data_IF_279383934720
#
_entry.id   IF_279383934720
#
_cell.length_a   1.000
_cell.length_b   1.000
_cell.length_c   1.000
_cell.angle_alpha   90.00
_cell.angle_beta   90.00
_cell.angle_gamma   90.00
#
_symmetry.space_group_name_H-M   'P 1'
#
loop_
_entity.id
_entity.type
_entity.pdbx_description
1 polymer ?
#
# COMPACT_ATOMS: atom_id res chain seq x y z
N UNK A 1 8.35 20.10 13.19
CA UNK A 1 8.28 19.32 14.02
C UNK A 1 8.69 18.19 14.25
N UNK A 2 8.65 16.82 14.79
CA UNK A 2 9.66 15.83 14.90
C UNK A 2 8.83 15.04 13.82
N UNK A 3 9.24 14.64 12.82
CA UNK A 3 8.71 13.12 12.18
C UNK A 3 8.16 12.44 12.83
N UNK A 4 6.99 11.49 11.98
CA UNK A 4 6.56 10.20 13.10
C UNK A 4 6.39 8.86 11.67
N UNK A 5 6.74 7.76 12.68
CA UNK A 5 6.84 6.53 11.80
C UNK A 5 5.77 5.73 11.83
N UNK A 6 4.90 5.21 11.37
CA UNK A 6 3.45 4.25 10.57
C UNK A 6 4.24 2.68 10.22
N UNK A 7 3.74 1.94 10.96
CA UNK A 7 3.54 0.84 10.32
C UNK A 7 2.32 0.67 9.59
N UNK A 8 2.27 0.17 8.35
CA UNK A 8 1.55 -0.61 7.63
C UNK A 8 1.42 -2.27 7.16
N UNK A 9 0.52 -2.87 7.97
CA UNK A 9 0.88 -4.55 7.60
C UNK A 9 0.11 -4.25 6.31
N UNK A 10 0.41 -5.41 5.62
CA UNK A 10 -0.28 -6.14 4.19
C UNK A 10 -0.09 -7.44 4.00
N UNK A 11 -0.03 -8.30 5.02
CA UNK A 11 0.00 -9.54 5.48
C UNK A 11 -1.03 -10.08 4.36
N UNK A 12 -2.70 -9.59 4.97
CA UNK A 12 -3.67 -10.44 4.40
C UNK A 12 -3.32 -10.47 2.63
N UNK A 13 -2.94 -9.27 1.82
CA UNK A 13 -3.02 -8.91 0.32
C UNK A 13 -1.29 -9.65 0.29
N UNK A 14 -0.45 -8.99 0.65
CA UNK A 14 1.24 -9.37 -0.20
C UNK A 14 1.76 -11.66 0.28
N UNK A 15 1.28 -11.53 2.11
CA UNK A 15 1.39 -12.70 2.15
C UNK A 15 0.35 -13.86 1.35
N UNK A 16 -0.96 -13.60 1.11
CA UNK A 16 -2.00 -14.21 0.78
C UNK A 16 -1.64 -14.68 -0.66
N UNK A 17 -0.84 -13.84 -1.83
CA UNK A 17 -0.84 -13.35 -2.92
C UNK A 17 0.62 -14.30 -2.84
N UNK A 18 1.72 -14.81 -2.00
CA UNK A 18 2.72 -15.59 -1.96
C UNK A 18 2.47 -17.09 -2.07
N UNK A 19 1.14 -17.30 -1.10
CA UNK A 19 1.01 -18.43 -0.94
C UNK A 19 0.09 -19.14 -1.74
N UNK A 20 -0.47 -18.75 -2.52
CA UNK A 20 -1.46 -18.91 -3.79
C UNK A 20 -0.11 -19.10 -5.10
N UNK A 21 0.75 -18.35 -5.21
CA UNK A 21 1.71 -18.72 -6.35
C UNK A 21 2.54 -20.05 -5.76
N UNK A 22 2.98 -19.62 -4.62
CA UNK A 22 3.68 -21.59 -4.35
C UNK A 22 2.54 -22.75 -4.83
N UNK A 23 1.82 -22.43 -4.59
CA UNK A 23 0.68 -23.40 -4.32
C UNK A 23 0.35 -23.78 -6.25
N UNK A 24 0.30 -23.09 -6.68
CA UNK A 24 0.33 -22.95 -8.15
C UNK A 24 1.67 -23.52 -8.59
N UNK A 25 2.44 -23.36 -8.33
CA UNK A 25 3.96 -24.25 -8.41
C UNK A 25 4.05 -25.37 -8.08
N UNK A 26 3.20 -25.83 -7.34
CA UNK A 26 3.24 -27.39 -7.01
C UNK A 26 4.02 -27.42 -5.50
N UNK A 27 4.20 -26.42 -4.82
CA UNK A 27 4.47 -26.29 -3.71
C UNK A 27 3.22 -26.02 -2.37
N UNK A 28 3.04 -27.14 -1.71
CA UNK A 28 1.66 -27.08 -0.89
C UNK A 28 1.63 -26.08 0.21
N UNK A 29 1.22 -25.55 -0.16
CA UNK A 29 0.86 -24.09 1.48
C UNK A 29 -0.62 -24.15 2.00
N UNK A 30 -0.84 -23.89 3.07
CA UNK A 30 -2.02 -23.08 3.70
C UNK A 30 -2.24 -22.02 3.52
N UNK A 31 -3.56 -21.66 2.75
CA UNK A 31 -3.89 -20.35 1.98
C UNK A 31 -4.54 -19.70 3.14
N UNK A 32 -4.85 -18.52 3.57
CA UNK A 32 -5.99 -18.08 4.65
C UNK A 32 -7.06 -18.24 4.52
N UNK A 33 -8.09 -18.94 4.96
CA UNK A 33 -9.61 -19.13 5.63
C UNK A 33 -9.74 -17.62 5.72
N UNK A 34 -11.58 -17.74 5.75
CA UNK A 34 -11.88 -16.39 6.25
C UNK A 34 -11.54 -16.25 7.82
N UNK A 35 -11.39 -17.66 8.77
CA UNK A 35 -11.28 -17.36 9.88
C UNK A 35 -10.13 -16.67 10.34
N UNK A 36 -8.61 -17.29 9.57
CA UNK A 36 -7.47 -16.79 9.41
C UNK A 36 -7.72 -15.12 9.31
N UNK A 37 -8.21 -14.43 8.31
CA UNK A 37 -8.42 -13.11 8.05
C UNK A 37 -9.08 -13.03 8.99
N UNK A 38 -10.26 -12.99 9.76
CA UNK A 38 -11.04 -12.33 10.82
C UNK A 38 -9.25 -12.07 12.30
N UNK A 39 -8.75 -13.45 12.36
CA UNK A 39 -7.89 -13.75 13.31
C UNK A 39 -6.86 -12.89 13.14
N UNK A 40 -5.99 -12.88 11.69
CA UNK A 40 -4.88 -11.68 11.60
C UNK A 40 -5.58 -10.13 12.19
N UNK A 41 -6.42 -9.80 11.45
CA UNK A 41 -6.98 -8.89 11.62
C UNK A 41 -7.50 -8.44 13.09
N UNK A 42 -7.63 -9.11 13.83
CA UNK A 42 -7.71 -8.95 15.25
C UNK A 42 -6.66 -8.48 15.75
N UNK A 43 -5.50 -9.80 15.90
CA UNK A 43 -4.24 -9.97 15.89
C UNK A 43 -3.81 -8.17 15.96
N UNK A 44 -3.79 -8.15 14.56
CA UNK A 44 -2.91 -6.64 14.15
C UNK A 44 -3.59 -5.17 14.74
N UNK A 45 -5.23 -5.37 15.51
CA UNK A 45 -5.42 -4.51 15.84
C UNK A 45 -5.16 -3.99 17.34
N UNK A 46 -5.21 -5.62 17.87
CA UNK A 46 -4.69 -5.23 19.38
C UNK A 46 -2.85 -5.15 19.92
N UNK A 47 -2.18 -5.47 18.18
CA UNK A 47 -1.05 -5.01 18.01
C UNK A 47 -0.79 -3.62 18.25
N UNK A 48 -1.81 -2.74 17.93
CA UNK A 48 -1.95 -1.72 17.88
C UNK A 48 -0.83 -1.24 16.38
N UNK A 49 -1.44 -2.04 15.05
CA UNK A 49 -0.38 -1.43 14.11
C UNK A 49 -1.37 -0.48 13.15
N UNK A 50 -0.58 0.79 12.60
CA UNK A 50 -1.10 2.49 12.45
C UNK A 50 -2.17 2.03 11.67
N UNK A 51 -1.81 1.29 10.41
CA UNK A 51 -2.79 1.14 9.22
C UNK A 51 -2.86 0.13 9.09
N UNK A 52 -4.06 -1.04 8.55
CA UNK A 52 -3.84 -2.59 8.08
C UNK A 52 -4.69 -2.44 7.17
N UNK A 53 -3.76 -3.26 5.96
CA UNK A 53 -4.56 -3.59 4.61
C UNK A 53 -5.30 -4.91 4.46
N UNK A 54 -6.63 -4.69 4.22
CA UNK A 54 -7.38 -5.68 4.52
C UNK A 54 -7.56 -6.79 3.22
N UNK A 55 -7.43 -6.41 1.85
CA UNK A 55 -6.72 -7.12 1.20
C UNK A 55 -7.04 -5.76 -0.66
N UNK A 56 -7.14 -6.73 -1.73
CA UNK A 56 -7.01 -5.72 -2.84
C UNK A 56 -8.32 -6.09 -3.50
N UNK A 57 -8.94 -5.35 -4.58
CA UNK A 57 -10.24 -4.57 -4.79
C UNK A 57 -10.22 -5.36 -6.52
N UNK A 58 -10.34 -6.08 -6.92
CA UNK A 58 -10.54 -6.43 -8.49
C UNK A 58 -12.04 -7.19 -9.13
N UNK A 59 -12.55 -6.18 -9.63
CA UNK A 59 -14.38 -6.66 -10.22
C UNK A 59 -13.94 -7.87 -11.15
N UNK A 60 -12.80 -8.65 -11.22
CA UNK A 60 -12.71 -9.75 -12.10
C UNK A 60 -12.82 -10.85 -11.69
N UNK A 61 -12.28 -11.04 -10.25
CA UNK A 61 -11.74 -12.27 -9.61
C UNK A 61 -13.36 -12.49 -8.74
N UNK A 62 -13.17 -14.03 -9.65
CA UNK A 62 -14.89 -14.59 -8.38
C UNK A 62 -13.75 -14.64 -7.28
N UNK A 63 -14.70 -14.35 -5.88
CA UNK A 63 -14.43 -14.44 -4.71
C UNK A 63 -13.84 -15.82 -4.13
N UNK A 64 -12.17 -15.70 -4.74
CA UNK A 64 -11.43 -17.28 -4.00
C UNK A 64 -11.07 -16.96 -2.31
N UNK A 65 -11.69 -17.50 -2.19
CA UNK A 65 -11.47 -18.62 -0.69
C UNK A 65 -9.82 -18.81 -0.72
N UNK A 66 -8.92 -17.62 -0.26
CA UNK A 66 -7.32 -18.12 0.10
C UNK A 66 -6.99 -16.35 -0.39
N UNK A 67 -7.24 -15.66 -0.81
CA UNK A 67 -6.84 -14.52 -1.16
C UNK A 67 -7.61 -13.37 -0.75
N UNK A 68 -7.11 -12.70 -0.35
CA UNK A 68 -8.01 -11.30 0.31
C UNK A 68 -7.91 -9.87 -0.81
N UNK A 69 -8.83 -10.84 -1.53
CA UNK A 69 -9.61 -9.99 -2.99
C UNK A 69 -10.75 -10.01 -2.95
N UNK A 70 -11.35 -8.75 -2.90
CA UNK A 70 -12.51 -8.10 -2.67
C UNK A 70 -13.16 -8.00 -4.07
N UNK A 71 -14.56 -7.88 -4.61
CA UNK A 71 -15.04 -7.22 -5.56
C UNK A 71 -14.94 -5.50 -5.93
N UNK A 72 -15.38 -5.18 -4.74
CA UNK A 72 -15.66 -3.56 -4.34
C UNK A 72 -15.39 -3.45 -2.97
N UNK A 73 -15.39 -1.78 -2.81
CA UNK A 73 -15.05 -1.63 -1.37
C UNK A 73 -15.65 -1.93 -0.67
N UNK A 74 -17.01 -2.11 -0.85
CA UNK A 74 -17.64 -2.00 0.05
C UNK A 74 -17.72 -3.66 0.79
N UNK A 75 -17.44 -4.86 -0.07
CA UNK A 75 -17.05 -6.23 0.52
C UNK A 75 -16.29 -6.52 1.17
N UNK A 76 -14.87 -5.75 0.87
CA UNK A 76 -13.23 -5.36 1.45
C UNK A 76 -13.99 -4.61 2.86
N UNK A 77 -14.86 -3.51 3.17
CA UNK A 77 -15.19 -2.94 3.91
C UNK A 77 -16.03 -3.24 5.26
N UNK A 78 -16.86 -4.63 4.53
CA UNK A 78 -17.07 -5.74 5.81
C UNK A 78 -16.14 -6.33 6.50
N UNK A 79 -15.31 -6.45 6.08
CA UNK A 79 -13.95 -7.16 7.34
C UNK A 79 -13.35 -5.97 7.92
N UNK A 80 -13.47 -5.03 8.20
CA UNK A 80 -13.33 -3.90 9.33
C UNK A 80 -13.85 -4.28 10.44
N UNK A 81 -13.48 -4.29 11.84
CA UNK A 81 -13.89 -4.92 13.03
C UNK A 81 -15.10 -3.88 13.63
N UNK A 82 -15.58 -4.75 13.96
CA UNK A 82 -16.92 -3.58 14.75
C UNK A 82 -16.14 -2.81 16.10
N UNK A 83 -15.76 -3.45 16.62
CA UNK A 83 -14.97 -2.30 17.40
C UNK A 83 -13.92 -1.16 16.62
N UNK A 84 -13.94 -0.74 15.75
CA UNK A 84 -13.30 0.01 15.29
C UNK A 84 -12.33 1.32 16.29
N UNK A 85 -10.97 0.67 16.45
CA UNK A 85 -10.27 1.66 16.92
C UNK A 85 -10.06 2.61 16.34
N UNK A 86 -9.78 4.34 16.43
CA UNK A 86 -10.16 5.59 15.95
C UNK A 86 -8.67 5.63 15.36
N UNK A 87 -7.80 5.26 16.14
CA UNK A 87 -6.13 5.46 16.02
C UNK A 87 -5.41 5.01 14.78
N UNK A 88 -6.38 3.78 14.29
CA UNK A 88 -6.15 2.63 13.34
C UNK A 88 -6.95 3.13 12.02
N UNK A 89 -5.91 3.08 10.79
CA UNK A 89 -6.68 3.18 9.95
C UNK A 89 -6.75 1.49 8.90
N UNK A 90 -7.77 1.81 7.88
CA UNK A 90 -8.07 0.25 7.11
C UNK A 90 -8.09 1.01 5.81
N UNK A 91 -7.33 -0.21 5.47
CA UNK A 91 -7.07 0.63 3.74
C UNK A 91 -7.19 -0.93 2.45
N UNK A 92 -7.82 -0.04 1.76
CA UNK A 92 -7.71 -1.58 0.41
C UNK A 92 -6.76 -1.21 -0.76
N UNK A 93 -6.50 -1.80 -1.78
CA UNK A 93 -5.88 -1.65 -2.31
C UNK A 93 -6.38 -2.25 -3.97
N UNK A 94 -6.37 -1.17 -4.81
CA UNK A 94 -6.38 -1.62 -6.74
C UNK A 94 -4.92 -1.91 -7.19
N UNK A 95 -4.92 -2.80 -8.08
CA UNK A 95 -4.25 -3.23 -9.07
C UNK A 95 -4.28 -2.37 -10.14
N UNK A 96 -3.49 -0.89 -10.51
CA UNK A 96 -4.29 -0.12 -11.38
C UNK A 96 -5.21 0.75 -11.45
N UNK A 97 -5.79 1.40 -12.65
CA UNK A 97 -6.89 1.95 -12.59
C UNK A 97 -7.89 1.16 -13.44
N UNK A 98 -8.37 0.27 -13.25
CA UNK A 98 -9.57 -1.03 -14.28
C UNK A 98 -10.72 -0.57 -13.51
N UNK A 99 -10.92 -0.57 -12.43
CA UNK A 99 -12.06 -0.67 -11.81
C UNK A 99 -12.82 1.15 -12.14
N UNK A 100 -14.38 1.07 -12.70
CA UNK A 100 -14.63 2.47 -13.67
C UNK A 100 -15.12 3.01 -11.96
N UNK A 101 -14.95 4.38 -12.17
CA UNK A 101 -15.09 5.38 -10.89
C UNK A 101 -16.42 5.73 -10.95
N UNK A 102 -17.48 5.28 -11.34
CA UNK A 102 -18.79 5.11 -11.37
C UNK A 102 -19.30 4.04 -10.58
N UNK A 103 -18.75 2.89 -10.14
CA UNK A 103 -18.77 2.04 -9.43
C UNK A 103 -18.29 2.42 -7.84
N UNK A 104 -17.39 3.10 -7.56
CA UNK A 104 -16.83 3.36 -6.33
C UNK A 104 -17.58 4.37 -5.60
N UNK A 105 -18.64 3.97 -4.22
CA UNK A 105 -18.82 5.20 -3.58
C UNK A 105 -18.04 6.22 -3.59
N UNK A 106 -18.59 7.39 -3.08
CA UNK A 106 -17.79 8.43 -2.05
C UNK A 106 -18.20 7.83 -1.13
N UNK A 107 -16.78 8.34 -0.12
CA UNK A 107 -16.21 7.74 1.29
C UNK A 107 -17.28 7.96 2.10
N UNK A 108 -16.80 7.11 3.11
CA UNK A 108 -18.18 7.29 4.79
C UNK A 108 -17.51 6.54 5.64
N UNK A 109 -18.41 7.16 6.91
CA UNK A 109 -17.35 6.15 8.03
C UNK A 109 -17.55 4.69 7.60
N UNK A 110 -18.15 3.95 6.80
CA UNK A 110 -18.79 2.75 6.98
C UNK A 110 -17.60 1.93 6.32
N UNK A 111 -16.84 2.55 5.30
CA UNK A 111 -16.20 2.25 4.35
C UNK A 111 -14.55 2.64 5.16
N UNK A 112 -13.71 1.75 4.02
CA UNK A 112 -12.29 1.49 4.32
C UNK A 112 -11.69 3.54 4.27
N UNK A 113 -10.69 3.40 5.39
CA UNK A 113 -10.38 4.78 5.25
C UNK A 113 -9.38 5.59 4.14
N UNK A 114 -8.92 4.45 3.92
CA UNK A 114 -7.63 5.10 2.19
C UNK A 114 -7.65 3.78 1.40
N UNK A 115 -7.44 4.35 -0.09
CA UNK A 115 -6.91 3.11 -0.74
C UNK A 115 -5.73 3.32 -1.48
N UNK A 116 -4.65 2.09 -1.43
CA UNK A 116 -4.01 1.93 -1.96
C UNK A 116 -4.35 1.89 -3.61
N UNK A 117 -3.35 2.56 -4.22
CA UNK A 117 -3.20 1.96 -6.35
C UNK A 117 -1.95 2.12 -6.39
N UNK A 118 -1.88 0.35 -7.00
CA UNK A 118 -1.01 0.45 -7.87
C UNK A 118 -0.44 0.96 -8.95
N UNK A 119 0.53 2.15 -8.86
CA UNK A 119 0.41 2.57 -10.47
C UNK A 119 1.67 1.75 -11.58
N UNK A 120 0.60 1.63 -12.27
CA UNK A 120 1.68 0.42 -13.86
C UNK A 120 2.21 1.41 -13.95
N UNK A 121 3.90 1.22 -14.39
CA UNK A 121 4.78 2.28 -15.07
C UNK A 121 3.92 2.52 -16.46
N UNK A 122 3.94 1.97 -17.15
CA UNK A 122 3.42 1.82 -18.88
C UNK A 122 1.76 2.91 -18.75
N UNK A 123 1.01 2.73 -17.58
CA UNK A 123 -0.21 3.44 -17.19
C UNK A 123 0.08 4.93 -16.56
N UNK A 124 1.32 5.49 -16.09
CA UNK A 124 1.37 6.42 -15.09
C UNK A 124 0.33 7.40 -15.16
N UNK A 125 -0.06 8.27 -16.03
CA UNK A 125 -1.02 9.30 -15.96
C UNK A 125 -2.14 8.67 -16.06
N UNK A 126 -2.65 7.89 -16.60
CA UNK A 126 -4.03 7.62 -16.46
C UNK A 126 -4.18 6.86 -14.86
N UNK A 127 -3.22 6.01 -13.98
CA UNK A 127 -2.82 5.88 -12.56
C UNK A 127 -3.37 7.15 -11.75
N UNK A 128 -2.35 8.12 -11.82
CA UNK A 128 -2.62 9.42 -11.50
C UNK A 128 -3.41 10.25 -11.53
N UNK A 129 -4.45 10.28 -12.84
CA UNK A 129 -6.05 10.51 -12.69
C UNK A 129 -6.91 9.65 -11.98
N UNK A 130 -6.95 8.63 -11.82
CA UNK A 130 -7.75 6.96 -10.97
C UNK A 130 -7.17 7.75 -9.65
N UNK A 131 -6.03 8.24 -9.16
CA UNK A 131 -5.76 8.88 -7.65
C UNK A 131 -6.64 9.78 -7.29
N UNK A 132 -6.33 10.98 -8.22
CA UNK A 132 -7.03 12.19 -7.87
C UNK A 132 -8.28 12.05 -7.96
N UNK A 133 -9.27 11.35 -8.72
CA UNK A 133 -10.23 11.25 -8.81
C UNK A 133 -11.21 10.09 -7.31
N UNK A 134 -10.38 9.35 -6.93
CA UNK A 134 -10.17 8.63 -5.37
C UNK A 134 -10.67 9.39 -4.44
N UNK A 135 -9.22 10.45 -4.45
CA UNK A 135 -9.24 12.08 -3.65
C UNK A 135 -10.28 12.92 -3.44
N UNK A 136 -10.65 13.12 -4.37
CA UNK A 136 -11.92 14.07 -4.66
C UNK A 136 -13.23 13.66 -4.54
N UNK A 137 -12.97 11.74 -4.01
CA UNK A 137 -14.16 10.96 -3.09
C UNK A 137 -14.33 11.16 -2.22
N UNK A 138 -12.96 11.66 -1.86
CA UNK A 138 -12.68 12.27 0.23
C UNK A 138 -12.03 10.46 0.33
N UNK A 139 -11.75 9.61 -0.23
CA UNK A 139 -10.76 8.25 0.26
C UNK A 139 -9.15 9.18 0.71
N UNK A 140 -8.77 8.74 1.71
CA UNK A 140 -7.22 9.07 1.60
C UNK A 140 -6.38 7.89 0.62
N UNK A 141 -5.53 8.70 -0.20
CA UNK A 141 -5.24 7.94 -1.38
C UNK A 141 -3.59 8.01 -0.88
N UNK A 142 -3.17 6.56 -1.47
CA UNK A 142 -1.40 5.81 -1.49
C UNK A 142 -1.29 5.79 -2.49
N UNK A 143 -0.23 6.32 -2.73
CA UNK A 143 0.31 6.59 -4.64
C UNK A 143 1.17 5.40 -4.61
N UNK A 144 1.34 4.46 -5.38
CA UNK A 144 2.69 3.46 -5.24
C UNK A 144 2.86 3.34 -6.77
N UNK A 145 4.12 4.22 -7.29
CA UNK A 145 4.81 3.23 -8.10
C UNK A 145 5.69 2.30 -8.26
N UNK A 146 4.47 1.24 -8.94
CA UNK A 146 5.41 -0.32 -9.10
C UNK A 146 6.49 -0.11 -9.74
N UNK A 147 7.92 -0.69 -9.75
CA UNK A 147 9.20 -0.52 -10.36
C UNK A 147 9.62 1.21 -9.99
N UNK A 148 10.21 0.78 -9.41
CA UNK A 148 10.13 2.88 -8.62
C UNK A 148 11.87 2.87 -9.45
N UNK A 149 12.37 1.87 -9.25
CA UNK A 149 14.13 1.93 -9.76
C UNK A 149 13.86 2.31 -11.26
N UNK A 150 12.46 2.30 -12.14
CA UNK A 150 12.42 2.30 -13.17
C UNK A 150 12.27 3.75 -14.04
N UNK A 151 11.74 4.42 -12.60
CA UNK A 151 11.84 5.74 -13.22
C UNK A 151 12.81 7.33 -13.43
N UNK A 152 12.84 7.90 -14.07
CA UNK A 152 13.43 8.99 -14.12
C UNK A 152 13.60 9.90 -13.00
N UNK A 153 13.82 10.77 -12.67
CA UNK A 153 13.91 11.78 -11.95
C UNK A 153 12.83 12.77 -12.38
N UNK A 154 12.66 13.10 -13.43
CA UNK A 154 11.33 13.82 -14.20
C UNK A 154 10.25 13.08 -14.27
N UNK A 155 10.51 12.05 -14.13
CA UNK A 155 8.84 10.97 -14.21
C UNK A 155 8.39 11.25 -12.24
N UNK A 156 9.53 11.10 -11.19
CA UNK A 156 9.45 10.77 -10.30
C UNK A 156 8.53 12.65 -10.02
N UNK A 157 9.10 13.73 -10.40
CA UNK A 157 8.98 14.90 -10.10
C UNK A 157 7.84 15.39 -10.50
N UNK A 158 6.97 14.61 -11.99
CA UNK A 158 5.69 14.42 -12.75
C UNK A 158 4.51 14.16 -11.35
N UNK A 159 5.09 12.62 -10.69
CA UNK A 159 4.76 11.72 -10.20
C UNK A 159 4.09 12.79 -8.60
N UNK A 160 5.26 13.65 -8.34
CA UNK A 160 5.42 14.31 -6.86
C UNK A 160 4.34 15.19 -7.49
N UNK A 161 4.67 15.68 -8.16
CA UNK A 161 3.51 17.30 -8.42
C UNK A 161 2.24 16.73 -8.96
N UNK A 162 1.71 15.93 -9.36
CA UNK A 162 0.39 15.24 -9.32
C UNK A 162 -0.18 14.98 -7.69
N UNK A 163 0.91 14.41 -7.24
CA UNK A 163 0.15 13.99 -5.60
C UNK A 163 0.09 15.11 -4.77
N UNK A 164 0.94 16.28 -4.65
CA UNK A 164 0.93 17.24 -4.43
C UNK A 164 -0.33 18.07 -4.48
N UNK A 165 -0.87 17.83 -5.80
CA UNK A 165 -2.12 18.76 -6.32
C UNK A 165 -3.50 17.68 -6.26
N UNK A 166 -3.23 16.60 -5.88
CA UNK A 166 -4.59 15.40 -5.15
C UNK A 166 -4.46 15.54 -3.73
N UNK A 167 -3.49 15.84 -2.99
CA UNK A 167 -3.35 15.70 -1.35
C UNK A 167 -3.19 14.77 -1.15
N UNK A 168 -2.50 13.67 -2.04
CA UNK A 168 -2.15 12.81 -1.42
C UNK A 168 -1.78 12.26 0.31
N UNK A 169 -2.78 11.43 0.41
CA UNK A 169 -2.19 10.69 1.98
C UNK A 169 -0.78 10.38 2.04
N UNK A 170 -0.05 9.58 1.19
CA UNK A 170 0.92 9.24 1.01
C UNK A 170 1.93 8.86 -0.13
N UNK A 171 2.71 9.17 -0.71
CA UNK A 171 3.78 8.70 -1.71
C UNK A 171 4.99 7.68 -1.70
N UNK A 172 4.66 6.23 -2.05
CA UNK A 172 5.35 5.54 -1.96
C UNK A 172 6.67 5.18 -2.77
N UNK A 173 7.94 4.74 -2.06
CA UNK A 173 8.40 3.72 -3.61
C UNK A 173 8.55 2.68 -3.02
N UNK A 174 8.80 1.62 -4.23
CA UNK A 174 8.50 0.36 -4.18
C UNK A 174 9.76 -0.28 -4.98
N UNK A 175 10.48 -1.42 -3.73
CA UNK A 175 11.28 -2.05 -4.34
C UNK A 175 10.51 -3.09 -4.94
N UNK A 176 10.22 -3.24 -6.36
CA UNK A 176 9.82 -4.50 -6.67
C UNK A 176 10.20 -6.00 -6.85
N UNK A 177 11.53 -5.26 -6.95
CA UNK A 177 12.21 -6.92 -7.21
C UNK A 177 13.28 -6.92 -6.08
N UNK A 178 13.72 -6.16 -4.86
CA UNK A 178 13.73 -6.40 -3.78
C UNK A 178 15.71 -6.58 -3.65
N UNK A 179 15.63 -5.73 -4.34
CA UNK A 179 17.51 -5.21 -4.99
C UNK A 179 17.89 -3.75 -4.69
N UNK A 180 17.29 -2.51 -4.02
CA UNK A 180 17.46 -1.82 -3.76
C UNK A 180 18.42 -1.34 -2.93
N UNK A 181 19.54 -0.87 -3.10
CA UNK A 181 20.53 -0.39 -1.87
C UNK A 181 19.90 1.09 -1.22
N UNK A 182 20.97 0.98 -0.20
CA UNK A 182 21.01 2.23 0.87
C UNK A 182 21.15 3.62 -0.13
N UNK A 183 21.74 3.78 -1.45
CA UNK A 183 21.91 4.66 -2.26
C UNK A 183 20.80 5.05 -3.36
N UNK A 184 19.95 4.40 -3.89
CA UNK A 184 18.81 4.18 -4.28
C UNK A 184 17.97 4.94 -3.59
N UNK A 185 18.02 4.27 -2.30
CA UNK A 185 16.36 5.31 -1.33
C UNK A 185 17.20 6.56 -1.00
N UNK A 186 18.53 6.75 -0.80
CA UNK A 186 18.72 8.29 -0.70
C UNK A 186 18.76 8.94 -1.93
N UNK A 187 18.49 8.43 -3.09
CA UNK A 187 18.22 9.31 -4.33
C UNK A 187 17.02 9.39 -4.65
N UNK A 188 16.05 8.35 -3.61
CA UNK A 188 14.48 8.71 -4.42
C UNK A 188 13.89 9.47 -3.16
N UNK A 189 14.63 9.53 -1.86
CA UNK A 189 14.35 10.12 -0.73
C UNK A 189 14.10 11.23 -0.69
N UNK A 190 15.42 12.07 -1.32
CA UNK A 190 15.78 12.92 -1.63
C UNK A 190 15.13 13.93 -2.77
N UNK A 191 14.78 13.51 -3.85
CA UNK A 191 13.66 14.03 -4.58
C UNK A 191 12.04 14.48 -3.91
N UNK A 192 11.99 13.25 -3.11
CA UNK A 192 10.76 12.58 -2.36
C UNK A 192 10.71 14.13 -1.19
N UNK A 193 11.87 14.11 -0.29
CA UNK A 193 11.90 15.30 0.45
C UNK A 193 11.76 16.50 0.15
N UNK A 194 12.54 17.23 -1.08
CA UNK A 194 12.78 18.21 -1.84
C UNK A 194 11.36 18.66 -2.41
N UNK A 195 10.71 17.83 -2.84
CA UNK A 195 9.38 18.30 -3.80
C UNK A 195 7.95 18.00 -3.27
N UNK A 196 8.16 16.80 -2.86
CA UNK A 196 6.86 16.69 -1.85
C UNK A 196 6.41 17.52 -0.66
N UNK A 197 5.49 18.01 -0.80
CA UNK A 197 4.24 18.40 0.14
C UNK A 197 4.63 17.67 1.75
N UNK A 198 5.33 18.92 2.70
CA UNK A 198 6.03 17.79 4.18
C UNK A 198 4.62 17.66 4.83
N UNK A 199 2.89 17.62 4.70
CA UNK A 199 2.44 17.01 5.11
C UNK A 199 1.82 15.30 4.51
N UNK A 200 2.39 14.99 3.24
CA UNK A 200 2.73 13.97 3.07
C UNK A 200 3.57 12.91 2.86
N UNK A 201 3.10 11.79 3.42
CA UNK A 201 3.57 10.72 4.17
C UNK A 201 4.71 10.42 3.07
N UNK A 202 5.87 9.55 3.20
CA UNK A 202 6.91 8.98 2.23
C UNK A 202 6.36 7.73 3.06
N UNK A 203 6.12 6.45 2.07
CA UNK A 203 5.93 5.23 2.33
C UNK A 203 7.36 4.27 1.58
N UNK A 204 7.76 3.47 1.94
CA UNK A 204 8.67 2.39 1.67
C UNK A 204 7.91 0.76 1.50
N UNK A 205 8.09 0.69 1.02
CA UNK A 205 7.38 -1.28 0.00
C UNK A 205 8.74 -1.98 -0.48
N UNK A 206 9.08 -2.78 0.58
CA UNK A 206 10.61 -3.45 -0.17
C UNK A 206 10.19 -5.02 -0.11
N UNK A 207 10.80 -5.40 -1.16
CA UNK A 207 10.96 -7.15 -0.80
C UNK A 207 12.21 -8.22 -0.74
N UNK A 208 12.20 -8.58 -0.37
CA UNK A 208 13.27 -9.66 0.06
C UNK A 208 14.06 -10.66 -0.72
N UNK A 209 14.13 -10.15 -2.12
CA UNK A 209 14.80 -10.97 -3.15
C UNK A 209 16.25 -11.26 -2.37
N UNK A 210 17.08 -10.10 -2.22
CA UNK A 210 18.12 -9.99 -1.49
C UNK A 210 18.49 -10.28 -0.29
N UNK A 211 17.89 -10.64 0.92
CA UNK A 211 17.77 -10.01 2.35
C UNK A 211 17.79 -8.78 2.33
N UNK A 212 18.05 -8.05 1.99
CA UNK A 212 17.89 -6.65 1.94
C UNK A 212 16.82 -5.87 3.08
N UNK A 213 15.72 -6.09 2.68
CA UNK A 213 13.77 -5.83 3.23
C UNK A 213 14.23 -5.01 4.79
N UNK A 214 14.53 -5.94 5.57
CA UNK A 214 14.89 -5.66 7.14
C UNK A 214 15.72 -4.21 7.00
N UNK A 215 17.12 -4.71 6.75
CA UNK A 215 18.04 -3.48 6.71
C UNK A 215 17.46 -2.48 5.83
N UNK A 216 17.38 -2.17 4.65
CA UNK A 216 16.66 -1.17 4.04
C UNK A 216 15.38 -0.35 4.63
N UNK A 217 14.55 -1.05 4.66
CA UNK A 217 13.10 -0.08 6.11
C UNK A 217 13.73 0.24 6.96
N UNK A 218 14.61 -0.48 7.73
CA UNK A 218 15.83 0.18 8.93
C UNK A 218 16.08 1.67 8.81
N UNK A 219 17.06 1.69 7.29
CA UNK A 219 18.04 2.70 6.54
C UNK A 219 16.40 3.31 6.46
N UNK A 220 15.70 3.70 5.79
CA UNK A 220 15.01 4.36 5.53
C UNK A 220 14.32 5.35 6.79
N UNK A 221 13.98 4.10 8.16
CA UNK A 221 13.12 4.66 9.35
C UNK A 221 14.23 5.93 9.91
N UNK A 222 15.89 5.53 9.52
CA UNK A 222 16.50 6.50 10.27
C UNK A 222 16.46 7.65 9.60
N UNK A 223 16.02 8.01 8.47
CA UNK A 223 16.01 9.08 7.86
C UNK A 223 14.54 10.07 8.56
N UNK A 224 14.04 9.63 9.67
CA UNK A 224 13.01 10.32 10.12
C UNK A 224 13.99 11.69 11.06
N UNK A 225 13.60 13.03 10.19
CA UNK A 225 14.29 13.88 11.08
C UNK A 225 13.47 15.01 10.49
N UNK A 226 12.70 15.47 9.62
CA UNK A 226 11.31 16.58 9.25
C UNK A 226 10.15 15.87 8.86
N UNK A 227 10.07 14.58 8.12
CA UNK A 227 8.66 13.86 7.42
C UNK A 227 8.07 12.88 8.00
N UNK A 228 7.04 12.67 8.07
CA UNK A 228 5.88 11.28 8.60
C UNK A 228 6.70 10.46 7.32
N UNK A 229 6.43 9.36 7.77
CA UNK A 229 7.34 7.86 6.97
C UNK A 229 6.38 6.93 7.39
N UNK A 230 6.08 6.12 6.56
CA UNK A 230 5.36 4.47 6.53
C UNK A 230 6.51 3.64 5.66
N UNK A 231 5.95 2.94 6.96
CA UNK A 231 6.92 1.74 6.09
C UNK A 231 5.96 0.23 6.03
N UNK A 232 6.07 -0.18 5.32
CA UNK A 232 5.24 -1.51 5.40
C UNK A 232 5.86 -3.15 5.90
N UNK A 233 4.62 -3.43 6.54
CA UNK A 233 5.40 -5.01 6.80
C UNK A 233 4.66 -5.93 6.82
N UNK A 234 4.89 -7.10 6.94
CA UNK A 234 3.63 -8.34 6.46
C UNK A 234 4.51 -9.51 7.88
N UNK A 235 3.34 -10.69 8.22
CA UNK A 235 4.36 -11.24 8.95
C UNK A 235 4.25 -12.41 8.08
N UNK A 236 4.07 -13.04 7.06
CA UNK A 236 4.15 -13.89 5.53
C UNK A 236 4.06 -12.60 4.57
N UNK A 237 5.17 -12.56 3.56
CA UNK A 237 4.88 -12.19 2.49
C UNK A 237 5.50 -12.43 1.04
N UNK A 238 5.58 -12.47 0.09
CA UNK A 238 6.58 -12.62 -1.03
C UNK A 238 7.50 -12.65 -1.28
N UNK A 239 8.52 -12.06 -0.02
CA UNK A 239 9.85 -12.62 -0.25
C UNK A 239 10.49 -11.61 0.10
#
# INVERSE_FOLDING_TARGET
>A
MQGNIKLLDCTLRDGGQGLEDLNKNGIKTEIFTLEDREHIVGDLVDSQIDIIELGCMAESVENKTGFAIYQNIEELSANIPVKRNKEQMYVGLYIGPDTKMEKIPEHSDELCDGIRVILRYSELEKSLKYCAALAEKGYKVFVQPMLTMRYTNDELKRLIYESNKMGAYAVYFVDSYGYMTEHDIDRIYELYDKYLDPEIHIGFHAHNNLDMAFSNARYFMGMLQKRNLIVDSCATGMG
#
